data_IF_212369966080
#
_entry.id   IF_212369966080
#
_cell.length_a   1.000
_cell.length_b   1.000
_cell.length_c   1.000
_cell.angle_alpha   90.00
_cell.angle_beta   90.00
_cell.angle_gamma   90.00
#
_symmetry.space_group_name_H-M   'P 1'
#
loop_
_entity.id
_entity.type
_entity.pdbx_description
1 polymer ?
#
# COMPACT_ATOMS: atom_id res chain seq x y z
N UNK A 1 17.35 -24.65 -44.93
CA UNK A 1 17.01 -23.01 -44.83
C UNK A 1 15.78 -22.92 -43.94
N UNK A 2 14.87 -24.17 -43.94
CA UNK A 2 12.99 -23.62 -43.78
C UNK A 2 13.59 -23.93 -42.02
N UNK A 3 14.20 -24.84 -41.20
CA UNK A 3 14.53 -24.95 -40.32
C UNK A 3 15.53 -23.78 -39.86
N UNK A 4 16.21 -23.03 -40.61
CA UNK A 4 16.73 -22.04 -40.04
C UNK A 4 15.74 -20.85 -39.99
N UNK A 5 14.79 -20.62 -40.69
CA UNK A 5 13.88 -19.88 -41.26
C UNK A 5 13.08 -19.40 -39.85
N UNK A 6 12.70 -20.73 -39.42
CA UNK A 6 11.77 -20.99 -38.49
C UNK A 6 12.53 -20.58 -37.04
N UNK A 7 13.69 -20.67 -37.16
CA UNK A 7 14.38 -20.29 -35.73
C UNK A 7 14.27 -19.24 -35.55
N UNK A 8 14.64 -18.52 -36.61
CA UNK A 8 14.65 -16.58 -36.65
C UNK A 8 13.70 -16.22 -36.17
N UNK A 9 12.32 -16.66 -36.48
CA UNK A 9 11.07 -16.31 -36.05
C UNK A 9 10.66 -16.60 -34.83
N UNK A 10 10.96 -17.92 -34.46
CA UNK A 10 10.74 -17.71 -32.54
C UNK A 10 11.70 -16.86 -32.14
N UNK A 11 12.92 -16.75 -32.32
CA UNK A 11 14.06 -16.52 -31.62
C UNK A 11 12.81 -14.52 -31.71
N UNK A 12 12.23 -14.01 -32.80
CA UNK A 12 11.91 -13.01 -32.96
C UNK A 12 10.82 -12.67 -32.05
N UNK A 13 10.01 -13.76 -31.91
CA UNK A 13 9.01 -13.95 -31.42
C UNK A 13 8.93 -13.63 -29.15
N UNK A 14 10.01 -14.96 -28.81
CA UNK A 14 9.87 -14.66 -27.82
C UNK A 14 11.09 -13.74 -27.02
N UNK A 15 11.68 -12.77 -28.01
CA UNK A 15 12.18 -11.26 -27.83
C UNK A 15 11.17 -10.22 -27.49
N UNK A 16 10.15 -10.32 -28.46
CA UNK A 16 8.74 -9.45 -28.11
C UNK A 16 7.90 -9.83 -26.95
N UNK A 17 8.08 -11.04 -26.32
CA UNK A 17 7.89 -11.59 -25.11
C UNK A 17 8.49 -11.40 -24.02
N UNK A 18 9.66 -11.34 -24.02
CA UNK A 18 10.63 -11.09 -23.36
C UNK A 18 10.30 -9.52 -22.90
N UNK A 19 10.02 -8.41 -23.91
CA UNK A 19 9.97 -7.23 -23.85
C UNK A 19 8.29 -6.38 -23.40
N UNK A 20 7.59 -7.78 -23.66
CA UNK A 20 6.22 -7.60 -22.93
C UNK A 20 6.53 -7.53 -21.34
N UNK A 21 6.38 -8.89 -21.11
CA UNK A 21 6.90 -9.31 -19.53
C UNK A 21 7.73 -8.06 -18.98
N UNK A 22 8.83 -7.56 -19.61
CA UNK A 22 9.67 -6.72 -18.42
C UNK A 22 8.48 -5.34 -18.60
N UNK A 23 7.70 -4.88 -19.63
CA UNK A 23 6.75 -4.01 -19.57
C UNK A 23 6.17 -4.19 -18.19
N UNK A 24 5.36 -5.15 -17.86
CA UNK A 24 4.44 -5.79 -17.33
C UNK A 24 5.21 -5.95 -15.95
N UNK A 25 6.42 -6.18 -15.80
CA UNK A 25 7.14 -6.32 -14.46
C UNK A 25 7.35 -4.80 -13.73
N UNK A 26 7.32 -3.82 -14.78
CA UNK A 26 7.35 -1.91 -14.76
C UNK A 26 6.82 -1.85 -14.00
N UNK A 27 5.37 -2.14 -15.13
CA UNK A 27 4.00 -1.19 -14.45
C UNK A 27 3.59 -2.50 -12.50
N UNK A 28 3.82 -3.81 -12.43
CA UNK A 28 3.88 -4.21 -11.19
C UNK A 28 4.72 -3.39 -10.09
N UNK A 29 5.63 -3.35 -10.05
CA UNK A 29 6.83 -2.72 -9.62
C UNK A 29 6.27 -1.64 -9.51
N UNK A 30 5.76 -0.86 -9.80
CA UNK A 30 5.24 0.81 -9.99
C UNK A 30 4.05 0.62 -8.79
N UNK A 31 2.92 -0.25 -9.46
CA UNK A 31 1.95 -0.17 -8.53
C UNK A 31 2.32 -0.75 -7.16
N UNK A 32 3.10 -1.76 -6.93
CA UNK A 32 3.41 -2.09 -5.72
C UNK A 32 4.33 -1.04 -4.99
N UNK A 33 4.96 -0.10 -5.57
CA UNK A 33 5.28 1.31 -4.69
C UNK A 33 4.02 1.82 -4.14
N UNK A 34 2.72 2.18 -5.06
CA UNK A 34 2.01 2.67 -4.61
C UNK A 34 0.73 2.36 -3.71
N UNK A 35 0.88 1.26 -3.50
CA UNK A 35 0.26 0.07 -2.74
C UNK A 35 0.99 0.47 -1.33
N UNK A 36 2.15 0.38 -1.18
CA UNK A 36 3.29 0.19 -0.29
C UNK A 36 3.11 2.13 0.62
N UNK A 37 3.01 2.84 -0.64
CA UNK A 37 2.80 4.45 -0.22
C UNK A 37 1.60 4.65 0.54
N UNK A 38 0.30 3.74 0.10
CA UNK A 38 -0.72 4.00 0.59
C UNK A 38 -1.38 3.01 1.52
N UNK A 39 -0.65 1.83 1.72
CA UNK A 39 -0.36 1.64 3.20
C UNK A 39 0.55 2.47 4.35
N UNK A 40 1.16 2.76 3.95
CA UNK A 40 2.34 3.55 5.01
C UNK A 40 0.77 4.82 5.66
N UNK A 41 0.44 5.63 4.66
CA UNK A 41 -0.81 6.57 5.11
C UNK A 41 -1.75 6.19 5.71
N UNK A 42 -1.92 5.16 5.35
CA UNK A 42 -3.07 4.39 6.49
C UNK A 42 -2.86 4.10 7.65
N UNK A 43 -1.39 3.58 8.12
CA UNK A 43 -1.02 3.27 9.26
C UNK A 43 -0.53 4.87 9.88
N UNK A 44 0.20 5.81 9.48
CA UNK A 44 0.24 7.32 9.71
C UNK A 44 -1.64 7.78 10.29
N UNK A 45 -2.16 7.68 9.76
CA UNK A 45 -3.67 7.96 9.79
C UNK A 45 -4.38 7.08 10.84
N UNK A 46 -4.05 5.57 11.08
CA UNK A 46 -4.30 4.39 12.23
C UNK A 46 -3.67 5.71 13.79
N UNK A 47 -2.37 5.58 13.50
CA UNK A 47 -1.70 6.46 14.97
C UNK A 47 -2.29 7.67 14.77
N UNK A 48 -2.50 8.71 14.24
CA UNK A 48 -3.27 9.25 14.21
C UNK A 48 -4.74 9.43 15.15
N UNK A 49 -5.64 8.54 14.82
CA UNK A 49 -6.89 8.11 15.45
C UNK A 49 -6.75 7.48 16.60
N UNK A 50 -5.55 6.70 17.27
CA UNK A 50 -5.09 6.26 18.13
C UNK A 50 -5.20 6.90 18.91
N UNK A 51 -4.30 8.22 18.89
CA UNK A 51 -4.21 9.31 19.54
C UNK A 51 -5.07 10.42 20.37
N UNK A 52 -6.00 10.24 19.00
CA UNK A 52 -7.25 10.85 19.56
C UNK A 52 -8.59 10.44 20.78
N UNK A 53 -8.28 8.87 20.11
CA UNK A 53 -9.07 8.62 21.18
C UNK A 53 -8.82 8.49 22.63
N UNK A 54 -7.39 8.13 22.46
CA UNK A 54 -6.85 8.27 23.88
C UNK A 54 -6.92 9.34 24.69
N UNK A 55 -7.20 10.40 23.66
CA UNK A 55 -7.11 12.13 24.36
C UNK A 55 -8.20 12.11 24.84
N UNK A 56 -9.88 11.66 24.23
CA UNK A 56 -10.82 11.38 24.43
C UNK A 56 -11.04 10.65 25.50
N UNK A 57 -10.65 9.92 25.68
CA UNK A 57 -10.72 8.56 26.84
C UNK A 57 -10.46 9.62 28.28
N UNK A 58 -8.69 10.03 28.02
CA UNK A 58 -8.75 10.88 29.09
C UNK A 58 -9.23 12.15 29.29
N UNK A 59 -10.09 12.90 28.76
CA UNK A 59 -10.96 14.01 28.96
C UNK A 59 -12.78 13.41 29.69
N UNK A 60 -12.67 12.30 29.21
CA UNK A 60 -13.83 11.68 29.20
C UNK A 60 -13.99 11.21 31.15
N UNK A 61 -12.93 10.96 31.43
CA UNK A 61 -12.17 10.97 32.46
C UNK A 61 -12.19 11.84 33.51
N UNK A 62 -12.03 12.89 33.02
CA UNK A 62 -11.74 14.39 33.64
C UNK A 62 -13.13 14.59 34.06
N UNK A 63 -13.50 14.12 33.05
CA UNK A 63 -15.19 15.03 33.33
C UNK A 63 -15.92 14.18 34.33
N UNK A 64 -15.49 12.89 33.80
CA UNK A 64 -16.24 12.46 35.34
C UNK A 64 -16.15 12.48 36.32
N UNK A 65 -14.48 12.64 36.62
CA UNK A 65 -13.83 13.23 38.43
C UNK A 65 -14.84 14.31 38.46
N UNK A 66 -15.00 15.33 37.57
CA UNK A 66 -15.53 16.67 38.13
C UNK A 66 -16.71 16.63 38.39
N UNK A 67 -17.57 15.64 37.71
CA UNK A 67 -18.97 15.68 38.21
C UNK A 67 -19.45 15.14 39.66
N UNK A 68 -18.48 13.78 39.73
CA UNK A 68 -18.34 13.27 41.17
C UNK A 68 -18.08 14.09 42.13
N UNK A 69 -17.14 15.12 41.97
CA UNK A 69 -16.61 16.37 43.05
C UNK A 69 -17.86 16.78 43.20
N UNK A 70 -18.71 17.67 42.12
CA UNK A 70 -19.57 18.56 42.40
C UNK A 70 -21.01 17.84 42.94
N UNK A 71 -20.60 16.34 43.10
CA UNK A 71 -22.03 15.88 43.54
C UNK A 71 -21.80 15.79 45.21
N UNK A 72 -20.62 15.72 45.81
CA UNK A 72 -20.42 15.85 47.19
C UNK A 72 -20.51 17.56 47.28
#
# INVERSE_FOLDING_TARGET
>A
LRRFELMVEEVARHAEEAKKNAGEAETSARNAGISASQAEESAANADTSAGEASESARQAAESAASAKQSED
#
